data_IF_606100124404
#
_entry.id   IF_606100124404
#
_cell.length_a   1.000
_cell.length_b   1.000
_cell.length_c   1.000
_cell.angle_alpha   90.00
_cell.angle_beta   90.00
_cell.angle_gamma   90.00
#
_symmetry.space_group_name_H-M   'P 1'
#
loop_
_entity.id
_entity.type
_entity.pdbx_description
1 polymer ?
#
# COMPACT_ATOMS: atom_id res chain seq x y z
N UNK A 1 -3.51 -3.17 14.15
CA UNK A 1 -3.24 -3.20 14.83
C UNK A 1 -3.92 -4.68 15.11
N UNK A 2 -2.89 -6.26 14.93
CA UNK A 2 -3.57 -7.70 16.35
C UNK A 2 -2.82 -7.59 17.59
N UNK A 3 -3.75 -7.67 18.51
CA UNK A 3 -2.58 -7.64 20.26
C UNK A 3 -1.74 -7.29 19.93
N UNK A 4 -1.50 -5.41 19.76
CA UNK A 4 -0.21 -4.86 19.90
C UNK A 4 0.60 -5.02 18.98
N UNK A 5 0.34 -5.77 17.84
CA UNK A 5 1.50 -5.96 16.26
C UNK A 5 1.30 -5.46 15.56
N UNK A 6 1.90 -4.71 14.55
CA UNK A 6 1.38 -3.87 13.45
C UNK A 6 3.04 -4.19 12.58
N UNK A 7 2.80 -3.77 11.56
CA UNK A 7 3.54 -3.32 10.25
C UNK A 7 4.10 -5.23 9.63
N UNK A 8 5.42 -5.38 9.72
CA UNK A 8 5.66 -6.66 9.39
C UNK A 8 5.67 -7.77 10.27
N UNK A 9 4.96 -8.34 11.63
CA UNK A 9 4.30 -8.97 11.88
C UNK A 9 2.88 -9.59 11.83
N UNK A 10 2.15 -8.62 10.98
CA UNK A 10 0.70 -9.18 10.40
C UNK A 10 1.12 -9.28 8.98
N UNK A 11 0.33 -10.39 8.51
CA UNK A 11 0.41 -10.17 7.61
C UNK A 11 -0.77 -10.63 6.28
N UNK A 12 -0.73 -9.82 5.46
CA UNK A 12 -2.05 -9.54 4.81
C UNK A 12 -1.86 -10.07 3.09
N UNK A 13 -2.84 -10.87 3.22
CA UNK A 13 -3.15 -11.80 2.16
C UNK A 13 -4.23 -11.42 1.21
N UNK A 14 -3.49 -11.81 -0.13
CA UNK A 14 -5.16 -11.67 -0.68
C UNK A 14 -5.45 -12.93 -1.90
N UNK A 15 -6.55 -13.32 -1.49
CA UNK A 15 -6.55 -14.88 -1.86
C UNK A 15 -6.00 -15.94 -1.35
N UNK A 16 -5.40 -15.82 -0.33
CA UNK A 16 -4.15 -16.94 0.48
C UNK A 16 -2.84 -16.58 0.23
N UNK A 17 -2.82 -15.79 -0.72
CA UNK A 17 -1.10 -15.27 -1.07
C UNK A 17 -0.63 -14.16 -0.82
N UNK A 18 -0.05 -13.21 -0.84
CA UNK A 18 0.87 -12.25 -0.95
C UNK A 18 -0.04 -11.49 -1.59
N UNK A 19 0.35 -9.94 -0.68
CA UNK A 19 -0.45 -9.03 -1.79
C UNK A 19 0.60 -8.99 -3.11
N UNK A 20 1.93 -8.90 -2.72
CA UNK A 20 2.89 -8.24 -3.79
C UNK A 20 3.27 -6.88 -3.43
N UNK A 21 2.21 -5.83 -2.73
CA UNK A 21 2.52 -4.80 -2.39
C UNK A 21 3.97 -4.47 -1.25
N UNK A 22 3.85 -2.99 -1.08
CA UNK A 22 5.43 -2.82 -0.52
C UNK A 22 4.67 -2.15 1.06
N UNK A 23 3.44 -2.29 1.55
CA UNK A 23 3.03 -2.01 2.42
C UNK A 23 3.05 -2.13 3.47
N UNK A 24 3.63 -2.96 4.26
CA UNK A 24 4.61 -3.63 5.20
C UNK A 24 5.74 -2.95 5.56
N UNK A 25 6.36 -1.90 4.21
CA UNK A 25 8.13 -1.52 5.02
C UNK A 25 7.86 -0.20 4.99
N UNK A 26 6.55 0.63 5.20
CA UNK A 26 6.53 2.00 5.68
C UNK A 26 4.68 2.34 5.83
N UNK A 27 4.41 2.64 6.85
CA UNK A 27 2.84 3.09 7.39
C UNK A 27 2.45 3.81 5.87
N UNK A 28 2.50 4.17 5.53
CA UNK A 28 2.43 5.51 4.21
C UNK A 28 1.86 5.22 2.86
N UNK A 29 2.44 3.72 2.71
CA UNK A 29 2.57 2.54 1.64
C UNK A 29 1.14 2.39 1.86
N UNK A 30 -0.07 2.00 0.98
CA UNK A 30 -1.48 2.15 0.44
C UNK A 30 -1.40 0.34 0.30
N UNK A 31 -2.04 -0.58 1.11
CA UNK A 31 -2.46 -1.83 0.66
C UNK A 31 -3.55 -1.93 -0.74
N UNK A 32 -2.96 -2.77 -1.83
CA UNK A 32 -3.46 -2.73 -3.01
C UNK A 32 -4.89 -3.97 -3.15
N UNK A 33 -5.55 -3.06 -1.54
CA UNK A 33 -6.61 -4.10 -2.26
C UNK A 33 -8.21 -3.26 -2.24
N UNK A 34 -8.49 -3.39 -3.21
CA UNK A 34 -10.40 -2.50 -3.09
C UNK A 34 -11.28 -3.58 -2.49
N UNK A 35 -11.50 -2.59 -1.35
CA UNK A 35 -12.74 -2.95 -0.60
C UNK A 35 -14.49 -3.78 -1.14
N UNK A 36 -14.44 -3.22 -2.14
CA UNK A 36 -15.53 -3.09 -2.68
C UNK A 36 -15.73 -4.85 -3.49
N UNK A 37 -14.60 -4.98 -3.68
CA UNK A 37 -14.32 -6.29 -4.42
C UNK A 37 -14.57 -7.56 -3.28
N UNK A 38 -14.27 -7.26 -2.44
CA UNK A 38 -14.15 -8.55 -1.02
C UNK A 38 -15.32 -8.77 -1.15
N UNK A 39 -15.44 -10.71 -1.12
CA UNK A 39 -16.49 -11.16 -0.71
C UNK A 39 -16.22 -11.51 1.03
N UNK A 40 -15.02 -11.49 1.59
CA UNK A 40 -15.00 -11.92 3.36
C UNK A 40 -13.61 -11.72 3.46
N UNK A 41 -13.51 -11.08 4.82
CA UNK A 41 -11.95 -10.87 5.17
C UNK A 41 -11.72 -11.89 6.47
N UNK A 42 -11.42 -12.70 6.67
CA UNK A 42 -10.45 -13.73 7.16
C UNK A 42 -9.41 -13.33 7.96
N UNK A 43 -8.94 -13.12 9.45
CA UNK A 43 -8.62 -12.97 10.52
C UNK A 43 -7.84 -13.99 11.72
N UNK A 44 -6.83 -14.86 11.19
CA UNK A 44 -6.86 -16.07 11.46
C UNK A 44 -5.52 -15.94 12.83
N UNK A 45 -5.67 -16.30 13.98
CA UNK A 45 -4.66 -15.94 15.13
C UNK A 45 -4.57 -17.36 15.65
N UNK A 46 -3.22 -17.19 16.53
CA UNK A 46 -2.81 -18.61 16.73
C UNK A 46 -1.96 -19.67 16.48
N UNK A 47 -2.09 -20.78 16.50
CA UNK A 47 -0.98 -22.18 15.78
C UNK A 47 -1.45 -21.76 14.73
N UNK A 48 -2.74 -21.76 14.09
CA UNK A 48 -3.19 -21.89 12.78
C UNK A 48 -2.63 -20.57 11.40
N UNK A 49 -2.08 -19.58 11.98
CA UNK A 49 -1.32 -18.86 11.18
C UNK A 49 0.27 -19.43 10.36
N UNK A 50 0.33 -20.47 11.28
CA UNK A 50 1.93 -21.23 11.18
C UNK A 50 1.75 -21.89 9.35
N UNK A 51 0.62 -22.02 8.98
CA UNK A 51 0.34 -22.74 8.01
C UNK A 51 0.19 -21.42 6.46
N UNK A 52 0.67 -19.91 7.13
CA UNK A 52 0.78 -18.93 6.57
C UNK A 52 2.21 -18.25 6.36
N UNK A 53 3.33 -18.90 6.95
CA UNK A 53 4.47 -18.92 6.68
C UNK A 53 4.95 -18.14 7.36
N UNK A 54 6.24 -17.43 7.60
CA UNK A 54 6.78 -16.16 8.77
C UNK A 54 6.25 -14.57 8.33
N UNK A 55 6.79 -14.27 9.46
CA UNK A 55 5.76 -12.55 9.94
C UNK A 55 4.27 -12.44 9.77
N UNK A 56 3.88 -14.02 10.37
CA UNK A 56 2.16 -14.12 10.98
C UNK A 56 2.21 -14.36 12.64
N UNK A 57 3.72 -13.74 13.33
CA UNK A 57 3.16 -13.73 14.37
C UNK A 57 2.17 -13.14 15.31
N UNK A 58 1.64 -11.75 15.16
CA UNK A 58 0.64 -11.25 15.34
C UNK A 58 -0.83 -11.90 14.81
N UNK A 59 -0.56 -12.40 13.93
CA UNK A 59 -1.57 -13.21 13.05
C UNK A 59 -1.64 -12.81 11.27
N UNK A 60 -2.91 -13.70 11.04
CA UNK A 60 -2.84 -13.09 9.42
C UNK A 60 -4.17 -12.13 9.12
N UNK A 61 -4.56 -11.00 7.95
CA UNK A 61 -5.46 -10.56 7.25
C UNK A 61 -6.07 -11.30 6.02
N UNK A 62 -6.78 -12.24 5.65
CA UNK A 62 -6.84 -12.81 3.92
C UNK A 62 -7.96 -12.38 3.67
N UNK A 63 -7.54 -11.29 2.33
CA UNK A 63 -9.09 -10.46 1.46
C UNK A 63 -9.05 -11.79 0.74
N UNK A 64 -10.17 -12.26 0.87
CA UNK A 64 -11.32 -13.35 -0.20
C UNK A 64 -12.13 -12.41 -0.65
N UNK A 65 -11.40 -12.18 -2.36
CA UNK A 65 -12.11 -11.22 -3.11
C UNK A 65 -12.59 -11.72 -4.21
N UNK A 66 -13.96 -11.26 -4.96
CA UNK A 66 -14.76 -11.99 -5.87
C UNK A 66 -13.77 -12.12 -7.32
N UNK A 67 -12.65 -11.97 -7.62
CA UNK A 67 -11.73 -12.01 -9.02
C UNK A 67 -11.90 -13.35 -8.70
N UNK A 68 -11.62 -14.45 -7.98
CA UNK A 68 -11.64 -16.13 -8.18
C UNK A 68 -12.88 -16.39 -7.75
N UNK A 69 -13.58 -16.84 -8.93
CA UNK A 69 -15.14 -17.84 -8.12
C UNK A 69 -14.61 -19.15 -7.82
N UNK A 70 -15.49 -19.57 -6.47
CA UNK A 70 -15.16 -20.00 -5.15
C UNK A 70 -16.44 -20.99 -5.38
N UNK A 71 -17.09 -20.70 -5.56
CA UNK A 71 -18.63 -21.04 -5.71
C UNK A 71 -19.52 -21.22 -7.25
N UNK A 72 -20.35 -22.58 -7.44
CA UNK A 72 -20.68 -22.49 -8.34
C UNK A 72 -21.86 -21.09 -8.87
N UNK A 73 -21.99 -20.61 -9.49
CA UNK A 73 -23.18 -19.70 -10.01
C UNK A 73 -24.67 -19.85 -9.58
N UNK A 74 -25.04 -19.24 -8.71
CA UNK A 74 -26.85 -19.78 -8.55
C UNK A 74 -27.53 -19.31 -9.05
N UNK A 75 -27.10 -17.99 -10.41
CA UNK A 75 -27.96 -17.68 -11.98
C UNK A 75 -27.03 -17.40 -12.80
N UNK A 76 -27.39 -17.35 -14.11
CA UNK A 76 -26.48 -17.14 -14.91
C UNK A 76 -25.83 -15.84 -14.92
N UNK A 77 -26.56 -14.95 -14.52
CA UNK A 77 -26.03 -13.89 -14.46
C UNK A 77 -26.35 -12.93 -12.65
N UNK A 78 -25.74 -12.22 -12.24
CA UNK A 78 -25.89 -11.45 -11.11
C UNK A 78 -24.71 -10.13 -10.66
N UNK A 79 -25.15 -9.11 -10.47
CA UNK A 79 -24.11 -7.73 -10.19
C UNK A 79 -24.83 -7.26 -9.33
N UNK A 80 -23.56 -6.36 -8.89
CA UNK A 80 -23.69 -4.93 -7.89
C UNK A 80 -22.85 -3.92 -8.34
N UNK A 81 -23.44 -2.62 -8.65
CA UNK A 81 -23.44 -1.35 -8.93
C UNK A 81 -23.32 -0.55 -7.59
N UNK A 82 -22.49 0.43 -7.24
CA UNK A 82 -22.33 1.89 -6.54
C UNK A 82 -22.24 2.35 -7.01
N UNK A 83 -22.83 3.62 -6.34
CA UNK A 83 -22.20 5.19 -6.54
C UNK A 83 -22.41 5.93 -5.43
N UNK A 84 -20.95 6.43 -5.07
CA UNK A 84 -20.49 7.37 -3.76
C UNK A 84 -20.27 8.64 -3.87
N UNK A 85 -21.42 9.31 -3.08
CA UNK A 85 -20.35 10.46 -2.83
C UNK A 85 -19.94 11.03 -0.91
N UNK A 86 -19.07 11.65 -0.94
CA UNK A 86 -18.63 12.01 0.23
C UNK A 86 -18.11 13.77 0.23
N UNK A 87 -19.16 14.24 1.09
CA UNK A 87 -19.20 15.75 0.71
C UNK A 87 -17.67 16.08 1.76
N UNK A 88 -17.02 15.70 2.38
CA UNK A 88 -15.54 16.02 3.29
C UNK A 88 -14.49 16.20 2.58
N UNK A 89 -14.32 15.30 1.20
CA UNK A 89 -13.57 14.95 0.35
C UNK A 89 -13.83 15.11 -0.89
N UNK A 90 -15.30 15.94 -1.27
CA UNK A 90 -15.94 15.76 -2.54
C UNK A 90 -15.87 14.48 -3.64
N UNK A 91 -15.13 13.44 -2.55
CA UNK A 91 -15.07 11.87 -3.18
C UNK A 91 -16.46 11.39 -4.35
N UNK A 92 -16.12 11.27 -5.01
CA UNK A 92 -17.25 10.57 -6.24
C UNK A 92 -16.06 9.13 -6.22
N UNK A 93 -17.29 8.19 -6.56
CA UNK A 93 -16.77 6.70 -6.40
C UNK A 93 -17.99 5.86 -7.26
N UNK A 94 -17.35 4.98 -8.60
CA UNK A 94 -18.12 4.24 -9.25
C UNK A 94 -17.52 3.15 -9.15
N UNK A 95 -18.92 1.82 -8.40
CA UNK A 95 -18.05 0.55 -8.87
C UNK A 95 -18.95 -0.49 -9.42
N UNK A 96 -18.61 -1.68 -9.85
CA UNK A 96 -19.32 -2.30 -10.63
C UNK A 96 -18.85 -3.76 -10.29
N UNK A 97 -19.57 -5.16 -9.56
CA UNK A 97 -18.98 -6.02 -9.54
C UNK A 97 -20.30 -7.11 -10.26
N UNK A 98 -19.50 -7.66 -11.29
CA UNK A 98 -20.63 -8.90 -12.00
C UNK A 98 -20.33 -10.55 -11.69
N UNK A 99 -21.05 -11.19 -11.97
CA UNK A 99 -20.51 -12.64 -11.95
C UNK A 99 -21.96 -13.49 -12.42
N UNK A 100 -21.52 -14.69 -12.71
CA UNK A 100 -21.99 -15.70 -13.16
C UNK A 100 -22.13 -17.04 -13.81
N UNK A 101 -22.65 -17.50 -14.26
CA UNK A 101 -22.27 -19.10 -14.38
C UNK A 101 -23.44 -20.12 -15.18
N UNK A 102 -22.88 -20.84 -15.62
CA UNK A 102 -23.84 -22.23 -15.71
C UNK A 102 -23.06 -23.52 -16.16
N UNK A 103 -23.51 -25.07 -15.44
CA UNK A 103 -22.99 -26.00 -15.86
C UNK A 103 -21.88 -26.24 -15.10
N UNK A 104 -21.29 -25.48 -13.74
CA UNK A 104 -20.13 -25.60 -13.29
C UNK A 104 -19.44 -24.35 -14.10
N UNK A 105 -19.32 -23.85 -14.99
CA UNK A 105 -18.66 -22.82 -15.26
C UNK A 105 -19.19 -21.53 -14.41
N UNK A 106 -18.03 -20.89 -14.22
CA UNK A 106 -18.28 -19.76 -13.48
C UNK A 106 -17.49 -18.31 -13.92
N UNK A 107 -17.84 -17.02 -13.88
CA UNK A 107 -17.04 -15.82 -14.37
C UNK A 107 -17.51 -14.66 -13.40
N UNK A 108 -16.72 -14.20 -13.37
CA UNK A 108 -16.70 -12.73 -12.88
C UNK A 108 -15.53 -11.69 -13.40
N UNK A 109 -16.17 -10.31 -12.95
CA UNK A 109 -16.19 -8.93 -13.64
C UNK A 109 -16.00 -8.21 -12.62
N UNK A 110 -14.92 -7.22 -12.60
CA UNK A 110 -15.15 -6.02 -11.71
C UNK A 110 -14.41 -4.63 -11.98
N UNK A 111 -14.86 -3.49 -11.74
CA UNK A 111 -14.52 -1.94 -12.17
C UNK A 111 -15.04 -1.09 -11.19
N UNK A 112 -13.53 -0.20 -10.64
CA UNK A 112 -13.65 0.79 -9.94
C UNK A 112 -13.47 1.86 -10.35
N UNK A 113 -13.91 3.16 -9.99
CA UNK A 113 -13.02 4.42 -10.58
C UNK A 113 -13.82 5.35 -8.84
N UNK A 114 -12.48 6.02 -8.37
CA UNK A 114 -12.71 6.62 -7.40
C UNK A 114 -11.77 7.97 -7.30
N UNK A 115 -12.60 8.74 -6.95
CA UNK A 115 -11.44 10.18 -6.87
C UNK A 115 -11.86 11.74 -6.11
N UNK A 116 -11.39 11.69 -5.06
CA UNK A 116 -11.15 12.67 -3.77
C UNK A 116 -10.76 13.85 -4.05
N UNK A 117 -10.70 14.89 -3.57
CA UNK A 117 -9.74 16.42 -2.93
C UNK A 117 -9.84 15.89 -1.72
N UNK A 118 -8.49 16.92 -1.29
CA UNK A 118 -8.33 16.81 0.29
C UNK A 118 -9.23 17.06 0.94
N UNK A 119 -8.96 16.34 2.34
CA UNK A 119 -10.13 16.74 3.16
C UNK A 119 -10.89 17.40 4.28
N UNK A 120 -11.78 17.93 3.89
CA UNK A 120 -11.95 19.16 5.37
C UNK A 120 -12.03 18.36 6.63
N UNK A 121 -11.58 19.11 7.07
CA UNK A 121 -11.13 19.01 8.87
C UNK A 121 -11.57 19.99 9.71
N UNK A 122 -12.59 19.64 10.82
CA UNK A 122 -12.82 21.09 11.90
C UNK A 122 -11.62 21.50 12.41
N UNK A 123 -10.33 21.82 12.57
CA UNK A 123 -9.38 22.45 13.03
C UNK A 123 -8.10 22.59 11.90
N UNK A 124 -7.00 22.74 12.49
CA UNK A 124 -5.39 22.29 11.84
C UNK A 124 -5.22 20.99 11.97
N UNK A 125 -4.25 20.53 11.02
CA UNK A 125 -4.14 19.37 10.56
C UNK A 125 -3.61 18.65 12.16
N UNK A 126 -2.28 19.57 12.59
CA UNK A 126 -1.25 19.26 13.89
C UNK A 126 -2.07 19.47 14.65
N UNK A 127 -1.98 18.69 15.93
CA UNK A 127 -2.20 19.26 17.30
C UNK A 127 -1.60 20.29 18.02
N UNK A 128 -2.19 21.57 18.56
CA UNK A 128 -1.66 22.55 19.57
C UNK A 128 -0.47 21.90 20.15
N UNK A 129 0.15 20.97 20.80
CA UNK A 129 0.91 20.39 21.45
C UNK A 129 2.01 20.09 20.98
N UNK A 130 1.43 19.59 19.34
CA UNK A 130 2.74 19.55 18.59
C UNK A 130 3.42 20.93 17.89
N UNK A 131 3.02 21.80 17.06
CA UNK A 131 2.90 23.25 17.07
C UNK A 131 3.76 24.25 18.24
N UNK A 132 3.25 23.54 19.30
CA UNK A 132 4.34 23.84 20.64
C UNK A 132 5.71 23.51 20.91
N UNK A 133 5.51 22.58 20.40
CA UNK A 133 6.98 21.85 20.90
C UNK A 133 7.97 21.87 19.63
N UNK A 134 7.33 21.98 18.27
CA UNK A 134 8.49 22.44 17.14
C UNK A 134 8.68 23.80 17.47
N UNK A 135 7.90 24.77 17.62
CA UNK A 135 8.60 26.76 18.15
C UNK A 135 9.45 26.52 19.03
N UNK A 136 9.60 25.13 20.26
CA UNK A 136 10.58 25.30 21.27
C UNK A 136 11.97 24.51 20.57
N UNK A 137 11.87 23.69 19.79
CA UNK A 137 13.00 23.10 19.15
C UNK A 137 14.06 24.04 18.16
N UNK A 138 13.16 25.08 17.49
CA UNK A 138 13.54 25.91 16.71
C UNK A 138 14.17 26.89 17.67
N UNK A 139 13.70 27.38 18.58
CA UNK A 139 14.36 28.19 19.62
C UNK A 139 15.57 27.89 20.08
N UNK A 140 15.69 26.68 20.50
CA UNK A 140 16.71 25.70 21.47
C UNK A 140 18.02 26.05 20.19
N UNK A 141 18.05 25.81 18.56
CA UNK A 141 18.88 25.73 18.24
C UNK A 141 19.51 27.38 18.04
N UNK A 142 18.70 28.48 17.86
CA UNK A 142 18.81 29.92 17.73
C UNK A 142 20.11 30.59 18.89
N UNK A 143 19.80 29.70 20.27
CA UNK A 143 20.47 30.09 21.29
C UNK A 143 21.98 29.30 21.38
N UNK A 144 22.38 28.29 20.59
CA UNK A 144 23.65 27.90 20.19
C UNK A 144 24.29 28.74 19.09
N UNK A 145 23.83 29.66 18.61
CA UNK A 145 24.59 30.09 17.58
C UNK A 145 24.66 31.97 17.81
N UNK A 146 25.60 32.47 18.26
CA UNK A 146 25.65 34.04 18.93
C UNK A 146 25.30 34.86 18.26
N UNK A 147 24.89 36.13 18.51
CA UNK A 147 24.36 37.41 18.13
C UNK A 147 24.56 37.88 17.14
N UNK A 148 23.86 37.73 15.97
CA UNK A 148 23.53 38.32 15.12
C UNK A 148 22.42 38.86 14.94
N UNK A 149 22.40 40.55 15.11
CA UNK A 149 21.17 41.36 14.87
C UNK A 149 20.88 41.60 13.24
N UNK A 150 20.02 40.59 12.64
CA UNK A 150 19.35 40.54 11.30
C UNK A 150 17.90 40.11 11.43
N UNK A 151 17.29 41.30 10.87
CA UNK A 151 15.76 41.12 11.78
C UNK A 151 15.64 40.31 10.32
N UNK A 152 15.49 38.85 11.13
CA UNK A 152 14.76 37.70 10.00
C UNK A 152 13.61 37.46 9.73
N UNK A 153 13.11 37.94 8.45
CA UNK A 153 11.40 37.65 8.24
C UNK A 153 11.62 35.99 8.57
N UNK A 154 10.92 35.68 9.90
CA UNK A 154 10.16 34.28 10.14
C UNK A 154 9.50 34.40 9.28
N UNK A 155 9.05 33.70 7.91
CA UNK A 155 8.30 33.51 7.37
C UNK A 155 7.62 32.08 8.03
N UNK A 156 6.34 32.40 8.74
CA UNK A 156 5.77 31.36 9.38
C UNK A 156 4.89 30.99 8.68
N UNK A 157 4.62 29.89 8.55
CA UNK A 157 4.15 28.59 7.91
C UNK A 157 2.98 28.79 8.07
N UNK A 158 2.15 29.50 7.50
CA UNK A 158 0.86 29.45 7.74
C UNK A 158 0.22 27.81 7.31
N UNK A 159 0.17 27.15 8.41
CA UNK A 159 -0.95 26.02 8.43
C UNK A 159 -2.07 26.54 7.84
N UNK A 160 -2.80 25.24 7.17
CA UNK A 160 -4.41 25.70 6.37
C UNK A 160 -5.65 25.40 7.39
N UNK A 161 -6.06 26.21 7.86
CA UNK A 161 -6.72 25.92 8.37
C UNK A 161 -8.09 25.20 7.92
N UNK A 162 -8.43 23.85 8.13
CA UNK A 162 -10.11 23.75 7.76
C UNK A 162 -9.77 22.31 6.90
N UNK A 163 -8.40 22.02 5.80
CA UNK A 163 -8.07 21.57 4.97
C UNK A 163 -7.25 20.18 5.81
N UNK A 164 -6.85 19.01 5.44
CA UNK A 164 -5.75 18.15 5.51
C UNK A 164 -5.39 18.58 3.89
N UNK A 165 -4.14 18.78 4.22
CA UNK A 165 -3.54 19.25 2.61
C UNK A 165 -3.27 17.81 2.14
N UNK A 166 -2.50 17.38 0.61
CA UNK A 166 -1.95 16.19 0.57
C UNK A 166 -2.45 15.35 0.97
N UNK A 167 -4.54 15.29 1.01
CA UNK A 167 -5.00 13.80 1.55
C UNK A 167 -6.18 13.31 -0.27
N UNK A 168 -5.68 13.82 -1.21
CA UNK A 168 -6.36 13.43 -2.27
C UNK A 168 -6.06 12.04 -2.41
N UNK A 169 -7.35 11.30 -2.94
CA UNK A 169 -7.30 9.92 -3.54
C UNK A 169 -7.86 9.76 -5.29
N UNK A 170 -6.99 9.22 -6.00
CA UNK A 170 -7.35 9.40 -8.07
C UNK A 170 -7.32 7.51 -7.56
N UNK A 171 -8.04 6.36 -7.68
CA UNK A 171 -7.82 5.30 -7.57
C UNK A 171 -8.58 4.35 -8.97
N UNK A 172 -8.03 3.43 -9.44
CA UNK A 172 -8.64 2.52 -10.57
C UNK A 172 -8.46 1.27 -10.01
N UNK A 173 -9.09 0.49 -10.34
CA UNK A 173 -9.15 -0.84 -10.57
C UNK A 173 -10.30 -1.72 -10.76
N UNK A 174 -9.62 -2.91 -11.27
CA UNK A 174 -10.52 -4.08 -12.17
C UNK A 174 -10.31 -5.33 -12.08
N UNK A 175 -10.82 -6.23 -12.21
CA UNK A 175 -10.16 -7.29 -12.40
C UNK A 175 -11.71 -8.48 -13.53
N UNK A 176 -10.82 -9.52 -13.96
CA UNK A 176 -11.56 -10.98 -14.65
C UNK A 176 -11.27 -12.10 -13.97
N UNK A 177 -12.04 -13.05 -13.54
CA UNK A 177 -12.04 -14.23 -13.39
C UNK A 177 -12.70 -15.04 -14.13
N UNK A 178 -12.33 -16.37 -14.08
CA UNK A 178 -13.29 -17.32 -15.00
C UNK A 178 -12.55 -18.63 -14.35
N UNK A 179 -13.58 -19.73 -14.11
CA UNK A 179 -13.53 -21.03 -13.06
C UNK A 179 -14.45 -21.94 -13.38
N UNK A 180 -13.89 -23.02 -13.47
CA UNK A 180 -14.73 -24.44 -13.48
C UNK A 180 -14.96 -24.94 -12.22
N UNK A 181 -16.41 -25.35 -11.39
CA UNK A 181 -16.55 -25.79 -10.58
C UNK A 181 -17.34 -27.17 -10.54
N UNK A 182 -16.60 -28.20 -10.80
CA UNK A 182 -16.81 -29.61 -10.85
C UNK A 182 -17.57 -29.92 -9.35
N UNK A 183 -18.16 -31.59 -9.66
CA UNK A 183 -18.37 -32.12 -8.01
C UNK A 183 -16.84 -32.72 -7.43
N UNK A 184 -15.94 -32.88 -8.09
CA UNK A 184 -14.74 -33.50 -7.69
C UNK A 184 -13.98 -32.76 -7.79
N UNK A 185 -13.89 -31.19 -7.55
CA UNK A 185 -12.52 -30.17 -7.54
C UNK A 185 -13.21 -29.01 -8.20
N UNK A 186 -12.13 -28.02 -8.39
CA UNK A 186 -12.53 -26.61 -8.76
C UNK A 186 -11.39 -26.30 -9.74
N UNK A 187 -11.21 -24.98 -10.49
CA UNK A 187 -10.03 -24.57 -11.03
C UNK A 187 -10.50 -23.14 -11.34
N UNK A 188 -10.00 -22.28 -10.67
CA UNK A 188 -10.34 -20.99 -11.22
C UNK A 188 -8.90 -19.81 -11.84
N UNK A 189 -9.23 -19.34 -12.65
CA UNK A 189 -8.03 -18.33 -12.72
C UNK A 189 -8.53 -16.87 -12.59
N UNK A 190 -7.35 -16.10 -12.28
CA UNK A 190 -7.88 -14.26 -12.31
C UNK A 190 -6.87 -13.50 -12.88
N UNK A 191 -7.24 -11.89 -13.28
CA UNK A 191 -6.58 -11.33 -13.57
C UNK A 191 -6.89 -10.12 -12.88
N UNK A 192 -6.07 -9.25 -12.63
CA UNK A 192 -6.86 -8.07 -11.36
C UNK A 192 -5.55 -6.60 -11.53
N UNK A 193 -5.73 -5.71 -12.10
CA UNK A 193 -5.46 -4.47 -12.42
C UNK A 193 -5.64 -3.60 -11.17
N UNK A 194 -5.05 -2.69 -10.58
CA UNK A 194 -5.17 -1.83 -9.50
C UNK A 194 -4.15 -0.30 -9.81
N UNK A 195 -4.51 0.35 -10.02
CA UNK A 195 -3.84 1.80 -10.30
C UNK A 195 -4.31 2.96 -8.82
N UNK A 196 -3.55 3.86 -8.08
CA UNK A 196 -3.56 4.72 -7.57
C UNK A 196 -2.82 5.74 -7.21
N UNK A 197 -3.24 7.05 -7.77
CA UNK A 197 -2.05 7.84 -7.15
C UNK A 197 -2.81 8.58 -6.25
N UNK A 198 -2.42 9.11 -4.79
CA UNK A 198 -2.50 9.93 -3.45
C UNK A 198 -1.74 10.61 -3.01
N UNK A 199 -1.27 11.49 -2.26
CA UNK A 199 -1.09 12.30 -1.30
C UNK A 199 -0.86 11.75 0.44
N UNK A 200 0.52 12.24 0.78
CA UNK A 200 0.82 11.12 2.26
C UNK A 200 1.22 12.72 2.74
N UNK A 201 0.06 12.62 3.84
CA UNK A 201 -0.37 14.26 4.58
C UNK A 201 0.68 14.33 6.06
N UNK A 202 1.56 15.71 5.23
CA UNK A 202 2.47 15.42 6.63
C UNK A 202 3.56 15.33 6.78
N UNK A 203 4.21 14.91 5.25
CA UNK A 203 4.93 14.56 4.94
C UNK A 203 5.71 15.82 3.65
N UNK A 204 6.57 16.87 4.63
CA UNK A 204 7.51 17.47 3.35
C UNK A 204 9.09 17.55 4.20
N UNK A 205 9.79 17.49 3.34
CA UNK A 205 11.28 17.13 3.15
C UNK A 205 11.52 18.42 2.98
N UNK A 206 12.18 19.43 4.82
CA UNK A 206 12.46 19.96 4.58
C UNK A 206 14.04 19.42 3.84
N UNK A 207 14.71 20.54 3.06
CA UNK A 207 16.21 20.08 2.61
C UNK A 207 16.95 20.21 3.64
N UNK A 208 17.53 19.66 4.56
CA UNK A 208 18.48 19.85 5.39
C UNK A 208 19.67 20.09 4.60
N UNK A 209 20.43 21.00 4.08
CA UNK A 209 21.73 21.49 3.23
C UNK A 209 22.47 20.77 4.31
N UNK A 210 23.22 19.38 4.42
CA UNK A 210 24.43 18.96 4.44
C UNK A 210 25.51 19.83 4.29
N UNK A 211 26.10 21.13 5.50
CA UNK A 211 27.00 21.72 5.15
C UNK A 211 27.98 20.92 5.13
N UNK A 212 28.79 20.84 3.94
CA UNK A 212 30.17 20.39 3.96
C UNK A 212 31.04 21.23 4.84
N UNK A 213 32.07 20.66 5.84
CA UNK A 213 32.93 21.54 6.09
C UNK A 213 33.91 21.96 5.16
N UNK A 214 34.03 23.23 4.62
CA UNK A 214 35.08 23.94 3.81
C UNK A 214 36.55 24.00 4.79
N UNK A 215 37.46 23.27 5.19
CA UNK A 215 38.49 23.58 5.67
C UNK A 215 39.40 24.93 4.91
N UNK A 216 39.81 25.32 6.26
CA UNK A 216 40.43 26.67 6.20
C UNK A 216 41.64 26.92 5.42
N UNK A 217 41.44 27.55 4.33
CA UNK A 217 42.73 27.70 3.41
C UNK A 217 43.28 29.12 2.88
N UNK A 218 43.75 29.80 3.82
CA UNK A 218 44.40 31.63 3.31
C UNK A 218 44.26 32.16 2.43
N UNK A 219 43.81 33.34 2.67
CA UNK A 219 45.00 34.62 2.40
C UNK A 219 44.98 35.03 0.50
N UNK A 220 43.93 35.99 0.06
CA UNK A 220 44.36 36.98 -0.69
C UNK A 220 43.16 38.21 -0.77
N UNK A 221 44.03 39.29 -0.56
CA UNK A 221 43.86 40.79 -1.30
C UNK A 221 42.55 41.07 -2.16
N UNK A 222 42.71 42.39 -1.71
CA UNK A 222 41.73 43.43 -2.55
C UNK A 222 41.50 43.37 -3.69
N UNK A 223 40.25 43.93 -4.33
CA UNK A 223 39.31 44.69 -5.50
C UNK A 223 38.13 44.70 -5.69
N UNK A 224 38.13 46.03 -5.59
CA UNK A 224 36.37 46.11 -5.60
C UNK A 224 36.19 46.16 -6.99
N UNK A 225 35.04 45.41 -7.01
CA UNK A 225 33.69 45.67 -8.55
C UNK A 225 32.62 45.20 -7.68
N UNK A 226 31.74 46.18 -7.68
CA UNK A 226 30.55 46.52 -7.63
C UNK A 226 29.85 45.63 -8.39
N UNK A 227 29.13 43.90 -8.37
CA UNK A 227 28.36 43.33 -9.23
C UNK A 227 27.36 43.40 -8.30
N UNK A 228 26.46 43.94 -8.46
CA UNK A 228 24.80 43.21 -8.17
C UNK A 228 24.12 41.87 -7.92
N UNK A 229 24.87 41.38 -7.38
CA UNK A 229 23.94 39.88 -7.26
C UNK A 229 22.51 40.14 -6.97
N UNK A 230 21.64 39.74 -7.86
CA UNK A 230 20.18 39.76 -7.46
C UNK A 230 20.39 38.08 -6.63
N UNK A 231 20.14 37.91 -6.01
CA UNK A 231 20.10 36.72 -4.82
C UNK A 231 18.40 36.14 -5.26
N UNK A 232 17.89 35.75 -6.09
CA UNK A 232 16.46 35.52 -6.44
C UNK A 232 16.49 34.40 -5.01
N UNK A 233 15.80 34.33 -4.05
CA UNK A 233 15.49 33.86 -2.54
C UNK A 233 14.86 32.81 -3.39
N UNK A 234 15.08 31.76 -3.87
CA UNK A 234 13.99 30.51 -4.05
C UNK A 234 13.73 30.33 -2.50
N UNK A 235 12.81 30.89 -2.16
CA UNK A 235 11.71 30.14 -1.08
C UNK A 235 11.71 28.65 -1.71
N UNK A 236 12.23 28.01 -0.49
CA UNK A 236 12.01 26.24 -0.42
C UNK A 236 10.80 26.15 0.07
N UNK A 237 9.17 25.82 -1.35
CA UNK A 237 8.48 25.42 -1.26
C UNK A 237 8.48 24.00 -0.67
N UNK A 238 7.82 23.62 0.24
CA UNK A 238 7.90 22.47 1.43
C UNK A 238 7.07 21.56 0.15
N UNK A 239 7.94 20.64 -0.60
CA UNK A 239 7.52 19.55 -1.58
C UNK A 239 6.42 18.86 -0.71
N UNK A 240 5.44 18.38 -1.19
CA UNK A 240 4.60 17.77 -0.65
C UNK A 240 4.89 15.94 -1.10
N UNK A 241 4.41 14.71 -0.51
CA UNK A 241 5.00 13.90 -1.03
C UNK A 241 3.53 13.19 -1.75
N UNK A 242 3.06 12.88 -2.99
CA UNK A 242 2.63 11.90 -3.60
C UNK A 242 3.12 10.74 -4.15
N UNK A 243 2.17 9.76 -4.15
CA UNK A 243 2.25 8.25 -4.25
C UNK A 243 1.61 7.50 -5.74
N UNK A 244 2.54 7.68 -6.59
CA UNK A 244 1.89 7.26 -7.93
C UNK A 244 2.20 6.02 -7.96
N UNK A 245 1.07 5.12 -7.79
CA UNK A 245 1.00 3.26 -7.82
C UNK A 245 0.30 2.40 -8.89
N UNK A 246 1.11 1.51 -9.53
CA UNK A 246 0.14 0.36 -10.47
C UNK A 246 0.77 -1.03 -9.63
N UNK A 247 -0.24 -1.82 -9.74
CA UNK A 247 -0.21 -3.16 -9.72
C UNK A 247 -1.16 -4.13 -10.84
N UNK A 248 -0.25 -5.29 -11.18
CA UNK A 248 -0.89 -6.15 -11.91
C UNK A 248 -0.60 -7.31 -11.00
N UNK A 249 -1.89 -8.28 -11.28
CA UNK A 249 -2.16 -9.64 -10.22
C UNK A 249 -2.60 -10.72 -11.11
N UNK A 250 -2.03 -11.55 -11.74
CA UNK A 250 -2.27 -12.78 -12.19
C UNK A 250 -2.50 -14.19 -11.01
N UNK A 251 -3.92 -15.02 -10.74
CA UNK A 251 -4.40 -15.85 -9.96
C UNK A 251 -4.78 -16.85 -10.74
N UNK A 252 -4.11 -18.17 -10.09
CA UNK A 252 -4.92 -19.59 -9.98
C UNK A 252 -5.13 -20.35 -8.57
N UNK A 253 -6.04 -20.64 -9.01
CA UNK A 253 -6.58 -21.75 -7.62
C UNK A 253 -7.08 -22.67 -8.04
N UNK A 254 -6.35 -24.17 -7.87
CA UNK A 254 -7.24 -25.54 -7.91
C UNK A 254 -7.48 -26.54 -6.40
N UNK A 255 -8.69 -26.70 -6.37
CA UNK A 255 -8.89 -28.18 -5.64
C UNK A 255 -9.17 -29.13 -5.92
N UNK A 256 -8.90 -30.39 -5.55
CA UNK A 256 -9.78 -31.57 -6.25
C UNK A 256 -10.00 -31.97 -4.15
N UNK A 257 -11.31 -32.59 -4.75
CA UNK A 257 -11.85 -33.45 -3.29
C UNK A 257 -12.00 -34.56 -3.54
N UNK A 258 -11.29 -35.21 -2.41
CA UNK A 258 -11.17 -37.13 -1.99
C UNK A 258 -10.10 -37.61 -3.69
N UNK A 259 -9.27 -36.64 -4.19
CA UNK A 259 -8.41 -37.42 -5.07
C UNK A 259 -7.73 -39.12 -5.17
N UNK A 260 -7.50 -39.69 -3.75
CA UNK A 260 -7.35 -40.25 -3.34
C UNK A 260 -7.94 -41.24 -1.98
N UNK A 261 -7.94 -42.35 -1.30
CA UNK A 261 -8.01 -42.54 -0.26
C UNK A 261 -7.45 -42.13 0.96
N UNK A 262 -6.22 -41.45 0.95
CA UNK A 262 -5.29 -40.82 1.91
C UNK A 262 -5.57 -39.14 1.72
N UNK A 263 -6.44 -38.56 0.61
CA UNK A 263 -6.83 -37.04 0.87
C UNK A 263 -7.99 -37.01 1.15
N UNK A 264 -8.49 -36.25 2.16
CA UNK A 264 -10.15 -35.77 1.87
C UNK A 264 -9.62 -34.08 0.78
N UNK A 265 -8.91 -33.27 0.92
CA UNK A 265 -8.58 -32.08 -0.44
C UNK A 265 -7.09 -32.26 -0.54
N UNK A 266 -6.89 -31.71 -1.93
CA UNK A 266 -5.64 -31.38 -2.17
C UNK A 266 -5.56 -29.56 -2.70
N UNK A 267 -5.22 -28.51 -2.45
CA UNK A 267 -5.78 -27.21 -2.86
C UNK A 267 -3.82 -26.87 -3.22
N UNK A 268 -4.23 -25.80 -4.00
CA UNK A 268 -3.29 -25.07 -4.73
C UNK A 268 -3.35 -23.31 -5.01
N UNK A 269 -2.79 -23.02 -4.10
CA UNK A 269 -2.87 -21.45 -4.67
C UNK A 269 -1.87 -21.01 -5.66
N UNK A 270 -1.62 -20.34 -6.46
CA UNK A 270 -0.67 -20.17 -7.07
C UNK A 270 -0.73 -18.08 -7.75
N UNK A 271 0.17 -17.33 -7.64
CA UNK A 271 0.23 -16.13 -7.57
C UNK A 271 1.06 -15.79 -8.38
N UNK A 272 1.37 -14.39 -9.46
CA UNK A 272 2.61 -13.38 -9.89
C UNK A 272 2.14 -12.38 -9.66
N UNK A 273 2.91 -11.09 -8.98
CA UNK A 273 2.96 -10.10 -9.03
C UNK A 273 3.71 -9.17 -9.69
N UNK A 274 2.94 -7.88 -10.07
CA UNK A 274 3.61 -6.98 -10.57
C UNK A 274 3.82 -5.72 -10.15
N UNK A 275 3.95 -4.70 -9.37
CA UNK A 275 3.83 -3.48 -8.41
C UNK A 275 5.28 -2.94 -8.85
N UNK A 276 5.02 -1.26 -8.71
CA UNK A 276 5.80 -0.50 -8.92
C UNK A 276 5.09 0.71 -8.27
N UNK A 277 5.65 1.39 -7.35
CA UNK A 277 5.41 2.94 -7.12
C UNK A 277 6.69 3.87 -7.15
N UNK A 278 6.02 4.81 -7.34
CA UNK A 278 6.81 6.06 -7.33
C UNK A 278 6.63 7.41 -6.17
N UNK A 279 7.76 7.54 -5.42
CA UNK A 279 7.20 8.39 -4.96
C UNK A 279 8.13 9.92 -5.56
N UNK A 280 7.13 10.91 -5.80
CA UNK A 280 6.88 12.04 -6.05
C UNK A 280 7.08 13.20 -4.88
N UNK A 281 8.25 14.31 -5.09
CA UNK A 281 8.59 15.18 -3.84
C UNK A 281 8.02 16.74 -4.96
N UNK A 282 7.22 17.21 -4.61
CA UNK A 282 6.51 18.01 -5.82
C UNK A 282 6.95 17.17 -7.02
N UNK A 283 7.31 17.96 -8.18
CA UNK A 283 7.31 17.65 -9.76
C UNK A 283 8.68 16.45 -9.68
N UNK A 284 9.34 15.93 -8.79
CA UNK A 284 10.99 15.25 -8.70
C UNK A 284 10.17 13.92 -8.44
N UNK A 285 10.97 12.86 -9.12
CA UNK A 285 11.53 11.58 -8.89
C UNK A 285 11.95 11.84 -7.40
N UNK A 286 11.09 11.30 -6.03
CA UNK A 286 12.05 10.94 -4.94
C UNK A 286 13.16 9.52 -4.87
N UNK A 287 11.99 8.15 -4.90
CA UNK A 287 12.01 7.14 -4.72
C UNK A 287 11.01 6.11 -5.63
N UNK A 288 11.44 5.65 -6.66
CA UNK A 288 11.39 4.38 -7.07
C UNK A 288 10.70 2.86 -6.32
N UNK A 289 10.31 2.51 -6.31
CA UNK A 289 9.75 0.78 -5.57
C UNK A 289 9.43 -0.18 -6.85
N UNK A 290 10.36 -0.73 -6.55
CA UNK A 290 9.31 -2.06 -7.82
C UNK A 290 9.91 -3.50 -6.80
N UNK A 291 8.49 -4.07 -7.23
CA UNK A 291 8.70 -5.67 -6.98
C UNK A 291 7.71 -6.59 -7.66
N UNK A 292 8.84 -7.22 -8.25
CA UNK A 292 7.86 -8.52 -9.02
C UNK A 292 8.11 -9.84 -8.17
N UNK A 293 6.92 -10.76 -8.47
CA UNK A 293 7.25 -11.91 -7.67
C UNK A 293 6.09 -13.11 -8.16
N UNK A 294 6.58 -14.20 -7.78
CA UNK A 294 5.83 -15.07 -7.55
C UNK A 294 5.79 -16.43 -6.19
N UNK A 295 4.38 -16.74 -6.23
CA UNK A 295 4.11 -17.42 -4.48
C UNK A 295 3.46 -18.76 -5.04
N UNK A 296 3.81 -19.62 -4.60
CA UNK A 296 3.12 -20.95 -4.74
C UNK A 296 2.89 -21.51 -3.75
N UNK A 297 1.43 -22.00 -3.53
CA UNK A 297 1.05 -22.48 -2.31
C UNK A 297 -0.20 -23.97 -2.16
N UNK A 298 0.59 -25.23 -1.69
CA UNK A 298 -0.04 -26.32 -1.93
C UNK A 298 -0.25 -27.07 -0.24
N UNK A 299 -1.71 -27.24 -0.18
CA UNK A 299 -2.42 -27.52 0.92
C UNK A 299 -2.85 -29.12 0.51
N UNK A 300 -2.69 -29.86 1.55
CA UNK A 300 -3.04 -31.10 1.45
C UNK A 300 -3.93 -31.68 2.97
N UNK A 301 -5.18 -31.75 2.98
CA UNK A 301 -5.60 -32.17 4.25
C UNK A 301 -5.96 -33.81 4.58
N UNK A 302 -5.83 -34.40 5.36
CA UNK A 302 -5.37 -35.99 5.16
C UNK A 302 -6.85 -36.40 5.69
N UNK A 303 -7.25 -37.59 5.19
CA UNK A 303 -8.62 -38.12 5.68
C UNK A 303 -8.14 -38.82 6.85
N UNK A 304 -8.83 -39.24 7.96
CA UNK A 304 -9.01 -39.58 9.67
C UNK A 304 -8.54 -40.80 9.33
N UNK A 305 -7.11 -40.78 9.91
CA UNK A 305 -6.13 -41.89 10.25
C UNK A 305 -6.53 -42.18 11.78
N UNK A 306 -7.24 -42.98 12.34
CA UNK A 306 -7.71 -43.51 13.98
C UNK A 306 -8.81 -41.95 14.70
N UNK A 307 -8.35 -41.07 14.98
CA UNK A 307 -9.00 -40.15 16.29
C UNK A 307 -7.76 -38.93 15.51
N UNK A 308 -6.97 -39.08 14.17
CA UNK A 308 -5.87 -37.80 14.19
C UNK A 308 -6.74 -37.32 12.33
N UNK A 309 -6.77 -35.92 12.46
CA UNK A 309 -6.86 -35.11 11.40
C UNK A 309 -6.23 -33.85 11.48
N UNK A 310 -5.53 -33.67 9.93
CA UNK A 310 -4.39 -32.62 10.11
C UNK A 310 -4.37 -32.21 8.56
N UNK A 311 -3.76 -31.59 8.44
CA UNK A 311 -3.20 -30.91 7.42
C UNK A 311 -2.04 -30.75 7.35
N UNK A 312 -1.23 -30.59 6.21
CA UNK A 312 0.32 -30.15 5.70
C UNK A 312 0.15 -29.37 4.47
N UNK A 313 1.44 -28.94 4.51
CA UNK A 313 1.62 -27.31 3.27
C UNK A 313 2.79 -27.51 2.48
N UNK A 314 2.92 -26.98 1.70
CA UNK A 314 4.37 -26.66 0.95
C UNK A 314 3.93 -25.25 0.90
N UNK A 315 4.83 -24.14 0.82
CA UNK A 315 5.19 -22.98 0.38
C UNK A 315 6.37 -22.16 -0.49
N UNK A 316 6.14 -21.88 -1.15
CA UNK A 316 7.11 -21.15 -1.92
C UNK A 316 7.25 -19.71 -2.39
N UNK A 317 7.81 -18.92 -1.90
CA UNK A 317 7.57 -17.43 -2.41
C UNK A 317 9.43 -17.28 -3.44
N UNK A 318 9.35 -16.57 -4.54
CA UNK A 318 9.92 -16.01 -4.72
C UNK A 318 10.15 -14.42 -5.22
N UNK A 319 10.09 -13.40 -4.86
CA UNK A 319 10.10 -12.04 -5.28
C UNK A 319 11.66 -11.20 -5.23
N UNK A 320 11.73 -10.29 -6.40
CA UNK A 320 12.75 -9.47 -6.56
C UNK A 320 11.86 -7.74 -6.00
N UNK A 321 13.06 -7.34 -5.25
CA UNK A 321 12.74 -5.92 -4.44
C UNK A 321 13.81 -5.11 -4.98
N UNK A 322 13.31 -4.03 -5.33
CA UNK A 322 14.16 -2.81 -5.58
C UNK A 322 13.67 -1.55 -5.11
N UNK A 323 14.63 -0.07 -4.42
CA UNK A 323 14.13 0.37 -3.75
C UNK A 323 15.22 1.57 -4.48
N UNK A 324 15.09 2.46 -5.10
CA UNK A 324 16.09 3.19 -5.60
C UNK A 324 15.44 4.85 -5.73
N UNK A 325 16.51 5.56 -5.13
CA UNK A 325 16.20 7.20 -4.70
C UNK A 325 16.46 7.53 -3.55
N UNK A 326 16.32 8.32 -2.96
CA UNK A 326 16.82 9.46 -1.83
C UNK A 326 16.63 8.40 -0.35
N UNK A 327 15.11 7.85 -0.06
CA UNK A 327 14.60 6.40 0.75
C UNK A 327 15.18 5.35 0.29
N UNK A 328 16.14 4.80 -0.94
CA UNK A 328 16.49 3.61 -0.56
C UNK A 328 17.36 2.98 0.72
N UNK A 329 15.83 2.42 1.00
CA UNK A 329 16.63 1.03 1.95
C UNK A 329 17.62 0.00 2.00
N UNK A 330 18.59 -0.06 1.65
CA UNK A 330 19.99 -1.14 1.39
C UNK A 330 19.93 -2.03 2.41
N UNK A 331 19.24 -3.26 2.56
CA UNK A 331 19.92 -3.63 3.84
C UNK A 331 21.28 -4.24 3.51
#
# INVERSE_FOLDING_TARGET
>A
IIRGFDGDRIRILNQGTDTFDVSQTSPDHGVSIEPLFADDIEVVRGPASLLYGNAAIGGVVNVIGKELPRQRAAVPFSGQAEAYYGSVSDEKSYGLALQGGQDGFAWSAGFLDRQSNDFEIPGFAESYYQMEAEEHEEHEHEEEEGEHEEEGHHDEEEEVFGVLENSFVDTRSGYLGLGWLGEKGSFAISYSDYASEYGVPGHSHGHHEDEEEHEEGEEHEEGEEDEEHHDEDEHGEEESVTIDLDQSRFSIRGELLKPSAFFESLELDFALGDYRHIELEGDEVGTVFERDGYELRLTGVHSPIGNFTGAFGFHAKIDDFSAVGEEAFIP
#
